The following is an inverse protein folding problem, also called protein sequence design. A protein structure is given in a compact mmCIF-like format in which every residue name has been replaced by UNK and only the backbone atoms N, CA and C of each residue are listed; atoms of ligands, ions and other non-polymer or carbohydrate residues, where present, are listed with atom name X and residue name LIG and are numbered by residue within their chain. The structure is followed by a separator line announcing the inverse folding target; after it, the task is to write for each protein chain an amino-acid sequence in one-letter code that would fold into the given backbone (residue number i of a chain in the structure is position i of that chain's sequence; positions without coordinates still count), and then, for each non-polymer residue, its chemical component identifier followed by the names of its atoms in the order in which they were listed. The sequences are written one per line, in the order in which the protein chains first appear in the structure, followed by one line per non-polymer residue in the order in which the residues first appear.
data_IF_514110710597
#
_entry.id   IF_514110710597
#
_cell.length_a   1.000
_cell.length_b   1.000
_cell.length_c   1.000
_cell.angle_alpha   90.00
_cell.angle_beta   90.00
_cell.angle_gamma   90.00
#
_symmetry.space_group_name_H-M   'P 1'
#
loop_
_entity.id
_entity.type
_entity.pdbx_description
1 polymer ?
#
# COMPACT_ATOMS: atom_id res chain seq x y z
N UNK A 1 18.51 -6.53 13.30
CA UNK A 1 16.96 -6.03 14.16
C UNK A 1 15.67 -6.69 13.31
N UNK A 2 14.83 -6.99 13.71
CA UNK A 2 14.10 -8.05 13.40
C UNK A 2 13.29 -7.10 12.30
N UNK A 3 13.35 -7.20 10.85
CA UNK A 3 12.91 -7.07 9.66
C UNK A 3 11.02 -6.92 9.93
N UNK A 4 10.78 -5.81 10.33
CA UNK A 4 8.77 -5.54 10.12
C UNK A 4 8.49 -6.38 8.99
N UNK A 5 7.87 -7.35 8.92
CA UNK A 5 7.17 -7.97 7.92
C UNK A 5 5.68 -8.07 8.47
N UNK A 6 4.96 -7.39 8.95
CA UNK A 6 3.42 -7.49 8.69
C UNK A 6 3.22 -5.80 9.31
N UNK A 7 3.20 -5.19 8.17
CA UNK A 7 3.01 -3.65 7.75
C UNK A 7 1.37 -3.37 8.26
N UNK A 8 0.82 -2.59 8.85
CA UNK A 8 -0.20 -2.19 9.27
C UNK A 8 -0.28 -1.41 8.41
N UNK A 9 -1.88 -1.14 7.76
CA UNK A 9 -2.33 -0.17 7.19
C UNK A 9 -3.49 0.59 7.33
N UNK A 10 -3.87 -0.20 8.43
CA UNK A 10 -5.10 0.86 9.87
C UNK A 10 -4.26 0.71 10.84
N UNK A 11 -3.55 2.33 11.60
CA UNK A 11 -2.86 2.22 12.42
C UNK A 11 -3.24 0.98 13.92
N UNK A 12 -1.93 0.61 14.12
CA UNK A 12 -2.54 -0.05 15.35
C UNK A 12 -2.91 0.67 16.53
N UNK A 13 -2.75 1.80 17.00
CA UNK A 13 -3.28 2.45 17.91
C UNK A 13 -4.13 3.00 18.16
N UNK A 14 -5.26 3.28 16.48
CA UNK A 14 -6.05 2.93 16.14
C UNK A 14 -7.69 1.84 16.77
N UNK A 15 -6.55 1.25 16.20
CA UNK A 15 -7.41 -0.42 16.18
C UNK A 15 -7.40 -0.77 17.67
N UNK A 16 -6.82 -0.52 18.97
CA UNK A 16 -6.87 -0.62 20.20
C UNK A 16 -7.89 -0.57 20.44
N UNK A 17 -8.36 0.77 20.17
CA UNK A 17 -9.65 1.57 20.92
C UNK A 17 -11.16 0.96 20.70
N UNK A 18 -10.73 -0.27 19.73
CA UNK A 18 -12.19 -1.36 20.07
C UNK A 18 -12.08 -2.52 20.40
N UNK A 19 -11.17 -2.95 21.41
CA UNK A 19 -10.79 -4.02 21.97
C UNK A 19 -11.36 -3.78 23.16
N UNK A 20 -11.75 -5.39 23.78
CA UNK A 20 -11.99 -5.60 25.28
C UNK A 20 -11.25 -5.14 26.41
N UNK A 21 -9.93 -5.80 26.18
CA UNK A 21 -8.69 -5.88 26.88
C UNK A 21 -7.85 -4.79 27.49
N UNK A 22 -7.52 -4.36 28.54
CA UNK A 22 -6.32 -4.06 28.99
C UNK A 22 -4.51 -4.64 28.79
N UNK A 23 -4.51 -5.65 28.65
CA UNK A 23 -3.70 -6.23 28.06
C UNK A 23 -3.20 -6.16 26.30
N UNK A 24 -2.78 -5.23 25.67
CA UNK A 24 -1.92 -4.87 24.62
C UNK A 24 -1.75 -6.78 23.76
N UNK A 25 -1.26 -7.59 24.79
CA UNK A 25 -0.89 -8.80 23.89
C UNK A 25 -1.78 -10.07 23.78
N UNK A 26 -3.17 -9.68 24.33
CA UNK A 26 -4.38 -10.43 24.26
C UNK A 26 -5.50 -9.51 24.01
N UNK A 27 -5.25 -8.11 23.34
CA UNK A 27 -6.78 -6.95 23.20
C UNK A 27 -7.39 -7.64 21.88
N UNK A 28 -8.24 -8.62 22.05
CA UNK A 28 -9.02 -8.87 20.86
C UNK A 28 -10.03 -7.96 20.12
N UNK A 29 -10.39 -8.04 18.72
CA UNK A 29 -11.63 -7.54 18.32
C UNK A 29 -12.38 -8.21 17.79
N UNK A 30 -13.61 -7.59 18.07
CA UNK A 30 -14.75 -8.61 16.74
C UNK A 30 -14.66 -7.86 15.98
N UNK A 31 -14.90 -8.75 14.54
CA UNK A 31 -14.76 -8.31 13.15
C UNK A 31 -15.80 -8.97 12.39
N UNK A 32 -16.99 -7.91 11.64
CA UNK A 32 -17.38 -8.87 10.78
C UNK A 32 -16.90 -8.77 8.83
N UNK A 33 -16.21 -9.27 8.83
CA UNK A 33 -16.22 -9.66 7.43
C UNK A 33 -17.08 -9.24 6.51
N UNK A 34 -17.36 -8.17 5.55
CA UNK A 34 -18.45 -7.88 4.71
C UNK A 34 -18.12 -8.88 3.49
N UNK A 35 -17.58 -9.40 3.15
CA UNK A 35 -17.13 -10.14 1.78
C UNK A 35 -17.54 -11.61 2.08
N UNK A 36 -17.45 -11.92 3.30
CA UNK A 36 -17.55 -13.50 3.51
C UNK A 36 -18.95 -13.85 4.56
N UNK A 37 -19.49 -12.70 4.72
CA UNK A 37 -20.16 -12.51 5.81
C UNK A 37 -20.22 -13.14 7.23
N UNK A 38 -18.83 -13.51 7.84
CA UNK A 38 -18.74 -13.82 8.74
C UNK A 38 -18.37 -13.11 9.85
N UNK A 39 -18.25 -13.42 11.09
CA UNK A 39 -17.79 -13.06 12.48
C UNK A 39 -17.11 -13.41 12.91
N UNK A 40 -15.94 -13.01 13.49
CA UNK A 40 -15.15 -13.29 14.36
C UNK A 40 -14.27 -12.72 15.69
N UNK A 41 -13.57 -13.26 16.27
CA UNK A 41 -12.98 -12.94 17.37
C UNK A 41 -11.60 -12.59 16.53
N UNK A 42 -10.52 -12.31 17.09
CA UNK A 42 -8.80 -11.63 16.84
C UNK A 42 -8.55 -10.79 17.35
N UNK A 43 -7.26 -10.92 17.42
CA UNK A 43 -6.02 -10.57 18.15
C UNK A 43 -6.32 -8.88 17.04
N UNK A 44 -6.08 -7.71 17.64
CA UNK A 44 -5.59 -6.41 16.53
C UNK A 44 -4.80 -6.13 15.96
N UNK A 45 -3.70 -6.98 16.10
CA UNK A 45 -2.54 -7.40 15.24
C UNK A 45 -2.57 -7.83 13.90
N UNK A 46 -3.62 -8.90 13.65
CA UNK A 46 -4.26 -9.79 12.69
C UNK A 46 -5.18 -9.14 11.79
N UNK A 47 -5.43 -7.66 11.87
CA UNK A 47 -6.32 -7.13 11.13
C UNK A 47 -5.73 -5.71 10.53
N UNK A 48 -6.25 -5.05 9.60
CA UNK A 48 -5.46 -4.37 9.05
C UNK A 48 -4.22 -4.03 8.23
N UNK A 49 -3.78 -5.50 8.30
CA UNK A 49 -2.19 -5.23 7.71
C UNK A 49 -2.11 -6.44 6.97
N UNK A 50 -0.63 -6.18 6.39
CA UNK A 50 -0.75 -6.77 5.13
C UNK A 50 1.15 -7.27 4.93
N UNK A 51 1.30 -8.55 4.89
CA UNK A 51 2.76 -8.91 4.86
C UNK A 51 3.74 -7.42 3.94
N UNK A 52 4.23 -6.77 4.17
CA UNK A 52 5.13 -5.94 3.37
C UNK A 52 4.91 -5.11 2.74
N UNK A 53 3.39 -4.28 2.98
CA UNK A 53 2.55 -3.59 2.61
C UNK A 53 3.18 -2.43 2.31
N UNK A 54 4.07 -1.73 3.46
CA UNK A 54 4.68 -0.26 3.10
C UNK A 54 6.29 -0.79 2.89
N UNK A 55 6.67 -2.05 2.23
CA UNK A 55 8.04 -1.79 1.98
C UNK A 55 8.44 -1.19 0.27
N UNK A 56 9.84 -0.62 0.37
CA UNK A 56 9.60 -0.09 -1.15
C UNK A 56 11.21 -0.94 -1.75
N UNK A 57 11.20 -0.47 -2.35
CA UNK A 57 12.56 -1.15 -3.37
C UNK A 57 13.27 0.22 -4.11
N UNK A 58 13.80 1.01 -3.66
CA UNK A 58 14.34 2.38 -3.82
C UNK A 58 15.54 2.55 -3.75
N UNK A 59 16.50 3.05 -4.36
CA UNK A 59 17.96 3.37 -4.51
C UNK A 59 18.28 4.44 -3.42
N UNK A 60 18.92 4.56 -2.82
CA UNK A 60 18.98 5.46 -1.38
C UNK A 60 17.99 5.22 -0.04
N UNK A 61 17.25 4.18 -0.29
CA UNK A 61 16.69 4.21 1.00
C UNK A 61 16.80 3.14 1.32
N UNK A 62 16.19 2.99 2.47
CA UNK A 62 15.60 1.36 3.35
C UNK A 62 14.73 1.02 3.25
N UNK A 63 14.47 -0.50 2.99
CA UNK A 63 13.21 -1.09 2.57
C UNK A 63 12.27 -0.85 3.38
N UNK A 64 12.27 -0.15 4.56
CA UNK A 64 10.94 0.10 5.63
C UNK A 64 11.02 1.99 5.99
N UNK A 65 11.56 2.15 5.21
CA UNK A 65 11.71 3.67 4.98
C UNK A 65 10.51 4.28 5.46
N UNK A 66 9.21 4.14 4.39
CA UNK A 66 8.35 4.07 4.77
C UNK A 66 7.45 4.31 5.82
N UNK A 67 7.41 2.96 6.52
CA UNK A 67 7.38 2.35 7.17
C UNK A 67 7.26 3.22 8.73
N UNK A 68 8.93 3.58 9.08
CA UNK A 68 9.76 4.48 9.99
C UNK A 68 8.71 5.34 9.77
N UNK A 69 8.70 6.31 8.75
CA UNK A 69 8.11 7.27 8.35
C UNK A 69 6.69 7.31 8.77
N UNK A 70 6.21 6.82 8.77
CA UNK A 70 4.33 6.35 9.54
C UNK A 70 4.62 6.35 10.88
N UNK A 71 5.26 5.54 11.49
CA UNK A 71 5.62 5.45 13.10
C UNK A 71 5.63 6.52 13.34
N UNK A 72 6.30 7.31 13.33
CA UNK A 72 6.74 8.87 13.54
C UNK A 72 6.02 9.40 13.60
N UNK A 73 4.56 9.67 12.59
CA UNK A 73 3.67 10.22 12.48
C UNK A 73 2.25 9.69 13.17
N UNK A 74 2.37 8.52 13.45
CA UNK A 74 1.53 7.67 14.02
C UNK A 74 1.72 7.84 15.70
N UNK A 75 2.53 8.12 16.00
CA UNK A 75 4.00 8.25 17.43
C UNK A 75 3.25 9.48 17.45
N UNK A 76 2.64 10.95 17.01
CA UNK A 76 2.31 12.09 17.38
C UNK A 76 0.87 12.09 17.55
N UNK A 77 0.14 11.43 16.58
CA UNK A 77 -1.23 11.13 16.68
C UNK A 77 -2.14 10.58 17.67
N UNK A 78 -1.22 9.34 18.13
CA UNK A 78 -1.58 8.34 19.15
C UNK A 78 -1.97 9.09 20.31
N UNK A 79 -1.33 10.20 21.23
CA UNK A 79 -1.68 10.40 22.55
C UNK A 79 -2.83 11.88 22.72
N UNK A 80 -2.89 12.50 21.38
CA UNK A 80 -3.74 13.61 21.18
C UNK A 80 -5.53 12.60 21.00
N UNK A 81 -5.36 11.34 20.40
CA UNK A 81 -6.27 10.27 20.03
C UNK A 81 -7.07 10.35 21.65
N UNK A 82 -5.98 10.04 21.98
CA UNK A 82 -6.40 9.26 23.44
C UNK A 82 -6.94 10.93 24.48
N UNK A 83 -6.31 11.77 24.49
CA UNK A 83 -6.83 12.91 25.11
C UNK A 83 -8.27 13.55 25.04
N UNK A 84 -8.44 13.18 23.07
CA UNK A 84 -9.90 13.55 22.45
C UNK A 84 -10.64 12.25 23.16
N UNK A 85 -10.77 10.71 23.09
CA UNK A 85 -11.30 10.27 23.82
C UNK A 85 -11.54 10.30 25.49
N UNK A 86 -10.90 10.65 25.92
CA UNK A 86 -10.68 11.02 27.66
C UNK A 86 -11.75 12.50 27.51
N UNK A 87 -11.48 13.43 27.28
CA UNK A 87 -11.92 14.76 27.62
C UNK A 87 -13.29 14.56 27.13
N UNK A 88 -13.54 13.42 25.51
CA UNK A 88 -14.94 13.84 24.52
C UNK A 88 -14.57 15.44 23.82
N UNK A 89 -13.94 15.90 23.94
CA UNK A 89 -13.68 16.94 23.50
C UNK A 89 -12.27 17.27 22.34
N UNK A 90 -11.96 18.30 22.10
CA UNK A 90 -10.66 18.67 21.09
C UNK A 90 -10.31 19.90 22.14
N UNK A 91 -9.38 19.75 23.19
CA UNK A 91 -8.53 20.51 24.26
C UNK A 91 -8.09 21.63 23.36
N UNK A 92 -7.44 21.45 21.79
CA UNK A 92 -6.85 22.63 21.40
C UNK A 92 -6.94 21.94 19.97
N UNK A 93 -6.59 23.15 18.93
CA UNK A 93 -6.46 22.72 17.49
C UNK A 93 -5.60 21.96 17.09
N UNK A 94 -5.06 21.35 17.50
CA UNK A 94 -3.77 20.44 17.22
C UNK A 94 -4.11 19.19 17.03
N UNK A 95 -5.03 18.76 18.42
CA UNK A 95 -6.10 17.72 18.83
C UNK A 95 -6.98 17.26 17.09
N UNK A 96 -7.70 18.49 16.38
CA UNK A 96 -8.72 18.04 15.70
C UNK A 96 -7.88 18.08 14.59
N UNK A 97 -6.58 18.95 14.37
CA UNK A 97 -6.03 19.03 13.10
C UNK A 97 -5.32 17.14 13.00
N UNK A 98 -4.67 16.63 14.49
CA UNK A 98 -4.55 14.96 14.01
C UNK A 98 -5.32 14.01 13.96
N UNK A 99 -6.63 14.61 14.19
CA UNK A 99 -7.92 13.63 14.45
C UNK A 99 -8.31 13.87 12.59
N UNK A 100 -8.22 14.78 11.98
CA UNK A 100 -8.13 14.73 10.40
C UNK A 100 -7.17 14.07 9.93
N UNK A 101 -5.79 14.34 10.06
CA UNK A 101 -4.95 13.56 10.00
C UNK A 101 -4.84 12.16 9.73
N UNK A 102 -5.56 11.60 10.67
CA UNK A 102 -5.83 10.11 11.27
C UNK A 102 -6.86 9.87 10.14
N UNK A 103 -8.14 10.71 9.85
CA UNK A 103 -8.84 10.12 8.92
C UNK A 103 -8.54 10.21 7.01
N UNK A 104 -7.47 11.30 7.05
CA UNK A 104 -6.74 11.24 6.08
C UNK A 104 -5.97 9.97 5.60
N UNK A 105 -5.21 9.96 6.37
CA UNK A 105 -4.42 8.47 6.35
C UNK A 105 -4.92 7.18 6.21
N UNK A 106 -6.09 6.65 6.82
CA UNK A 106 -7.01 5.75 6.95
C UNK A 106 -7.46 5.46 5.80
N UNK A 107 -8.16 6.84 4.79
CA UNK A 107 -8.57 6.81 3.62
C UNK A 107 -7.66 6.99 2.74
N UNK A 108 -6.58 6.89 2.37
CA UNK A 108 -5.20 6.57 1.33
C UNK A 108 -4.37 5.68 1.42
N UNK A 109 -4.55 5.24 2.72
CA UNK A 109 -3.34 4.35 2.98
C UNK A 109 -4.23 2.86 2.85
N UNK A 110 -5.03 2.66 2.62
CA UNK A 110 -5.74 1.07 2.64
C UNK A 110 -5.61 0.50 1.28
N UNK A 111 -5.31 -0.71 1.03
CA UNK A 111 -5.46 -1.61 -0.36
C UNK A 111 -5.97 -0.91 -1.55
N UNK A 112 -7.23 -1.29 -0.98
CA UNK A 112 -8.01 -0.41 -2.11
C UNK A 112 -7.56 0.71 -2.85
N UNK A 113 -7.21 2.13 -2.17
CA UNK A 113 -6.30 3.03 -2.69
C UNK A 113 -5.28 3.31 -3.50
N UNK A 114 -4.35 1.93 -2.79
CA UNK A 114 -3.22 1.75 -3.48
C UNK A 114 -3.43 0.94 -4.46
N UNK A 115 -4.09 -0.01 -4.72
CA UNK A 115 -4.83 -0.73 -5.86
C UNK A 115 -5.03 0.02 -7.37
N UNK A 116 -5.97 0.83 -6.75
CA UNK A 116 -6.40 2.36 -7.93
C UNK A 116 -5.35 2.90 -8.33
N UNK A 117 -4.17 3.15 -7.44
CA UNK A 117 -3.30 4.47 -7.86
C UNK A 117 -2.24 3.62 -9.04
N UNK A 118 -2.27 2.28 -8.72
CA UNK A 118 -1.15 1.02 -9.45
C UNK A 118 -2.23 0.74 -10.98
N UNK A 119 -3.30 0.75 -10.82
CA UNK A 119 -4.22 0.34 -12.04
C UNK A 119 -3.92 1.62 -12.94
N UNK A 120 -4.05 3.34 -12.52
CA UNK A 120 -3.87 4.20 -12.95
C UNK A 120 -2.75 4.48 -13.55
N UNK A 121 -1.58 4.22 -13.04
CA UNK A 121 -0.14 3.67 -13.09
C UNK A 121 0.16 2.78 -14.37
N UNK A 122 -0.39 1.81 -14.66
CA UNK A 122 -0.21 0.50 -15.71
C UNK A 122 -1.18 1.03 -16.65
N UNK A 123 -2.23 2.13 -16.42
CA UNK A 123 -3.13 2.31 -17.81
C UNK A 123 -2.24 3.47 -18.57
N UNK A 124 -1.58 4.13 -17.71
CA UNK A 124 -1.35 5.59 -18.66
C UNK A 124 0.11 4.82 -19.03
N UNK A 125 0.79 3.98 -18.59
CA UNK A 125 2.10 3.65 -19.11
C UNK A 125 2.01 2.46 -20.13
N UNK A 126 1.03 2.14 -20.00
CA UNK A 126 0.46 1.17 -21.35
C UNK A 126 -0.29 2.06 -22.61
N UNK A 127 -1.05 3.02 -22.23
CA UNK A 127 -1.01 4.09 -23.37
C UNK A 127 0.03 5.05 -23.66
N UNK A 128 0.55 5.28 -23.28
CA UNK A 128 2.16 5.99 -24.13
C UNK A 128 2.99 4.31 -24.60
N UNK A 129 3.10 3.42 -24.68
CA UNK A 129 3.71 2.27 -25.16
C UNK A 129 3.05 2.06 -26.12
N UNK A 130 1.98 1.75 -26.09
CA UNK A 130 0.86 1.52 -27.74
C UNK A 130 0.71 3.17 -28.12
N UNK A 131 1.59 3.91 -28.02
CA UNK A 131 1.64 5.46 -28.70
C UNK A 131 2.91 4.93 -29.62
N UNK A 132 3.93 4.64 -28.52
CA UNK A 132 5.61 4.42 -29.08
C UNK A 132 5.66 3.38 -30.37
N UNK A 133 4.78 2.50 -30.13
CA UNK A 133 4.06 1.29 -31.13
C UNK A 133 3.77 1.26 -32.06
N UNK A 134 2.98 2.93 -32.09
CA UNK A 134 2.27 3.12 -33.73
C UNK A 134 3.01 4.14 -34.28
N UNK A 135 4.11 4.35 -34.21
CA UNK A 135 4.73 5.41 -34.70
C UNK A 135 6.28 4.66 -34.90
N UNK A 136 6.14 4.50 -36.52
CA UNK A 136 7.33 3.38 -36.68
C UNK A 136 9.12 4.06 -36.84
N UNK A 137 8.99 5.57 -36.63
CA UNK A 137 10.21 6.35 -36.52
C UNK A 137 10.48 5.64 -34.78
N UNK A 138 9.30 6.28 -34.16
CA UNK A 138 9.58 6.13 -32.67
C UNK A 138 10.12 4.97 -32.35
N UNK A 139 9.13 3.25 -32.41
CA UNK A 139 9.64 1.97 -32.16
C UNK A 139 10.84 1.87 -32.22
N UNK A 140 11.61 2.55 -33.82
CA UNK A 140 12.96 2.20 -33.58
C UNK A 140 13.89 3.48 -32.63
N UNK A 141 13.55 4.14 -32.93
CA UNK A 141 14.41 5.31 -31.92
C UNK A 141 14.69 4.25 -30.37
N UNK A 142 12.99 4.13 -29.96
CA UNK A 142 13.47 3.55 -29.17
C UNK A 142 13.82 2.11 -28.64
N UNK A 143 14.02 1.80 -29.47
CA UNK A 143 14.68 0.37 -29.64
C UNK A 143 16.40 0.27 -29.13
N UNK A 144 16.56 1.73 -30.38
CA UNK A 144 18.13 2.25 -30.22
C UNK A 144 18.70 2.54 -28.83
N UNK A 145 17.60 3.57 -28.12
CA UNK A 145 18.28 3.98 -26.84
C UNK A 145 17.85 2.40 -25.90
N UNK A 146 17.09 1.74 -26.14
CA UNK A 146 17.19 0.69 -25.16
C UNK A 146 18.01 -0.69 -25.30
N UNK A 147 19.21 -0.20 -26.58
CA UNK A 147 20.17 -1.32 -27.16
C UNK A 147 21.41 -0.55 -26.23
N UNK A 148 21.18 0.83 -26.33
CA UNK A 148 22.45 2.05 -25.88
C UNK A 148 22.82 1.96 -24.60
N UNK A 149 21.84 1.87 -23.60
CA UNK A 149 21.47 1.56 -22.16
C UNK A 149 21.17 0.90 -21.18
N UNK A 150 20.92 -0.17 -21.90
CA UNK A 150 20.44 -2.00 -21.11
C UNK A 150 21.08 -2.85 -21.20
N UNK A 151 20.95 -4.02 -20.89
CA UNK A 151 20.98 -5.56 -20.87
C UNK A 151 20.56 -6.01 -22.30
N UNK A 152 20.73 -6.80 -23.35
CA UNK A 152 20.88 -7.48 -24.71
C UNK A 152 19.24 -7.45 -24.78
N UNK A 153 18.44 -7.24 -25.61
CA UNK A 153 17.05 -7.23 -25.77
C UNK A 153 17.37 -8.81 -26.78
N UNK A 154 16.82 -9.56 -26.66
CA UNK A 154 16.78 -10.99 -27.28
C UNK A 154 16.25 -10.35 -28.46
N UNK A 155 16.86 -10.63 -30.21
CA UNK A 155 15.73 -10.30 -31.39
C UNK A 155 15.45 -11.34 -31.92
N UNK A 156 15.01 -13.20 -31.24
CA UNK A 156 14.58 -13.84 -31.64
C UNK A 156 13.02 -14.15 -30.75
N UNK A 157 12.43 -12.97 -31.20
CA UNK A 157 10.50 -13.27 -30.64
C UNK A 157 10.42 -13.97 -31.74
N UNK A 158 10.17 -15.22 -31.83
CA UNK A 158 9.93 -15.94 -33.26
C UNK A 158 8.08 -15.80 -32.79
N UNK A 159 7.14 -15.35 -33.31
CA UNK A 159 5.81 -15.10 -33.44
C UNK A 159 5.65 -16.05 -34.25
N UNK A 160 5.63 -17.23 -34.65
CA UNK A 160 5.15 -19.02 -35.02
C UNK A 160 4.23 -19.30 -34.29
N UNK A 161 4.45 -18.98 -32.52
CA UNK A 161 3.60 -19.90 -31.49
C UNK A 161 2.38 -19.65 -31.55
N UNK A 162 2.00 -18.63 -32.32
CA UNK A 162 0.50 -18.20 -32.09
C UNK A 162 -0.07 -19.06 -33.52
N UNK A 163 0.26 -19.69 -34.45
CA UNK A 163 -0.61 -20.78 -35.41
C UNK A 163 -0.61 -22.09 -35.09
N UNK A 164 -0.10 -22.66 -33.67
CA UNK A 164 -0.05 -23.93 -33.05
C UNK A 164 -1.58 -24.27 -32.43
N UNK A 165 -2.20 -23.07 -31.87
CA UNK A 165 -3.22 -23.13 -31.00
C UNK A 165 -4.59 -23.06 -31.64
N UNK A 166 -4.87 -22.88 -33.05
CA UNK A 166 -5.57 -22.98 -33.46
C UNK A 166 -6.19 -23.92 -34.40
N UNK A 167 -5.84 -25.40 -33.94
CA UNK A 167 -6.18 -26.28 -34.68
C UNK A 167 -5.64 -27.38 -33.79
N UNK A 168 -6.45 -27.57 -31.84
CA UNK A 168 -7.01 -28.88 -31.09
C UNK A 168 -8.35 -28.48 -30.72
#
# INVERSE_FOLDING_TARGET
MSDTVNHHFIPQFYLRSFSDAADKWKAQVFVFDQSTKRSFRTLFRNIGARRNFLRIEAEGFDPNHVEDGMAEIEGEIAPRLAEVIETKSFPTGDHFTSVMLLMGNVAVRNPRFRSMLEDLHIKIASGMMRMSLRDKDRYHDSIRQAREGGPPICDDINTSASDKLRKI
#
